data_IF_053655440600
#
_entry.id   IF_053655440600
#
_cell.length_a   1.000
_cell.length_b   1.000
_cell.length_c   1.000
_cell.angle_alpha   90.00
_cell.angle_beta   90.00
_cell.angle_gamma   90.00
#
_symmetry.space_group_name_H-M   'P 1'
#
loop_
_entity.id
_entity.type
_entity.pdbx_description
1 polymer ?
#
# COMPACT_ATOMS: atom_id res chain seq x y z
N UNK A 1 -7.83 20.28 -12.09
CA UNK A 1 -8.49 20.11 -10.79
C UNK A 1 -8.15 18.47 -10.71
N UNK A 2 -7.32 18.20 -9.61
CA UNK A 2 -7.10 17.01 -8.74
C UNK A 2 -8.28 16.29 -8.01
N UNK A 3 -8.63 15.19 -8.54
CA UNK A 3 -9.92 14.75 -7.97
C UNK A 3 -10.09 14.77 -6.40
N UNK A 4 -10.63 14.48 -5.76
CA UNK A 4 -10.77 14.55 -3.61
C UNK A 4 -10.37 12.90 -3.75
N UNK A 5 -10.76 12.07 -5.00
CA UNK A 5 -10.18 10.97 -4.58
C UNK A 5 -8.68 10.28 -4.69
N UNK A 6 -7.86 11.12 -5.81
CA UNK A 6 -6.45 11.23 -5.47
C UNK A 6 -5.84 11.54 -4.10
N UNK A 7 -6.43 13.07 -3.73
CA UNK A 7 -6.03 13.31 -2.42
C UNK A 7 -6.02 12.18 -1.11
N UNK A 8 -7.14 11.54 -1.12
CA UNK A 8 -7.29 10.22 0.13
C UNK A 8 -6.28 9.44 -0.30
N UNK A 9 -6.28 8.83 -1.38
CA UNK A 9 -5.30 7.83 -1.86
C UNK A 9 -4.25 8.14 -1.60
N UNK A 10 -3.80 9.30 -1.93
CA UNK A 10 -2.53 9.56 -1.29
C UNK A 10 -1.87 9.85 0.15
N UNK A 11 -3.25 10.41 0.81
CA UNK A 11 -3.23 10.32 2.05
C UNK A 11 -2.84 9.10 3.30
N UNK A 12 -3.49 7.52 2.45
CA UNK A 12 -3.27 6.42 2.69
C UNK A 12 -1.94 5.81 2.54
N UNK A 13 -1.14 6.27 1.35
CA UNK A 13 -0.08 5.69 0.85
C UNK A 13 0.95 6.80 1.66
N UNK A 14 0.61 7.90 2.38
CA UNK A 14 1.66 8.65 3.48
C UNK A 14 1.40 7.99 4.97
N UNK A 15 0.12 7.49 5.00
CA UNK A 15 -0.05 6.75 6.22
C UNK A 15 0.66 5.54 6.48
N UNK A 16 0.81 4.71 5.11
CA UNK A 16 1.58 3.83 4.95
C UNK A 16 2.84 3.43 5.35
N UNK A 17 3.37 4.79 4.50
CA UNK A 17 4.89 4.75 4.56
C UNK A 17 5.58 5.46 5.73
N UNK A 18 4.63 5.84 6.26
CA UNK A 18 4.80 6.42 8.04
C UNK A 18 5.46 5.35 8.85
N UNK A 19 4.58 3.94 8.50
CA UNK A 19 4.86 3.05 9.40
C UNK A 19 6.00 2.32 9.11
N UNK A 20 6.61 2.48 7.71
CA UNK A 20 7.64 1.47 7.48
C UNK A 20 8.74 2.44 7.78
N UNK A 21 9.01 3.29 7.73
CA UNK A 21 9.85 4.76 7.85
C UNK A 21 10.46 4.74 9.77
N UNK A 22 8.88 4.23 10.48
CA UNK A 22 9.10 4.25 11.64
C UNK A 22 9.85 3.05 12.15
N UNK A 23 9.89 2.13 11.12
CA UNK A 23 10.69 0.21 11.24
C UNK A 23 11.41 0.78 10.43
N UNK A 24 11.93 1.32 9.35
CA UNK A 24 13.25 1.50 9.04
C UNK A 24 13.45 2.89 8.82
N UNK A 25 14.34 3.67 9.51
CA UNK A 25 14.81 4.96 9.99
C UNK A 25 15.29 5.76 8.20
N UNK A 26 16.06 4.43 7.36
CA UNK A 26 17.12 4.32 6.53
C UNK A 26 16.26 4.40 5.21
N UNK A 27 15.41 4.07 5.33
CA UNK A 27 14.65 4.23 3.80
C UNK A 27 13.77 5.70 3.94
N UNK A 28 14.02 6.83 2.87
CA UNK A 28 13.35 7.70 2.38
C UNK A 28 11.83 7.71 2.45
N UNK A 29 11.11 8.81 3.51
CA UNK A 29 9.86 8.18 2.85
C UNK A 29 8.97 8.70 1.59
N UNK A 30 9.94 9.05 0.75
CA UNK A 30 9.42 9.56 -0.71
C UNK A 30 9.86 7.63 -1.49
N UNK A 31 10.95 7.39 -1.44
CA UNK A 31 11.25 6.14 -1.86
C UNK A 31 10.06 4.82 -1.03
N UNK A 32 9.83 5.05 0.00
CA UNK A 32 8.64 4.46 0.52
C UNK A 32 7.42 4.50 -0.48
N UNK A 33 7.11 5.72 -0.71
CA UNK A 33 5.88 5.92 -1.07
C UNK A 33 5.46 5.53 -2.35
N UNK A 34 7.17 5.78 -3.50
CA UNK A 34 7.34 5.13 -4.65
C UNK A 34 7.17 3.39 -4.95
N UNK A 35 7.36 2.64 -3.91
CA UNK A 35 7.09 1.33 -3.60
C UNK A 35 5.80 0.89 -3.83
N UNK A 36 4.87 1.87 -2.49
CA UNK A 36 3.71 1.75 -2.61
C UNK A 36 2.84 2.13 -3.70
N UNK A 37 2.94 3.19 -4.74
CA UNK A 37 2.50 3.83 -6.00
C UNK A 37 2.96 2.62 -7.20
N UNK A 38 3.97 1.66 -7.10
CA UNK A 38 4.16 0.66 -7.65
C UNK A 38 3.44 -0.33 -7.49
N UNK A 39 3.43 -0.40 -6.29
CA UNK A 39 2.31 -2.08 -6.10
C UNK A 39 0.98 -1.55 -6.13
N UNK A 40 0.48 -0.74 -6.34
CA UNK A 40 -0.95 -0.26 -6.33
C UNK A 40 -0.85 -0.61 -8.05
N UNK A 41 -0.47 0.19 -8.35
CA UNK A 41 -0.35 -0.10 -9.94
C UNK A 41 -0.59 -1.64 -10.79
N UNK A 42 1.00 -2.56 -9.93
CA UNK A 42 0.75 -3.78 -10.19
C UNK A 42 -0.83 -4.66 -9.44
N UNK A 43 -1.66 -3.87 -8.86
CA UNK A 43 -2.25 -4.65 -7.60
C UNK A 43 -3.55 -4.18 -8.91
N UNK A 44 -3.34 -3.57 -9.25
CA UNK A 44 -4.80 -2.93 -10.17
C UNK A 44 -4.67 -3.50 -11.65
N UNK A 45 -3.78 -4.10 -12.17
CA UNK A 45 -3.78 -5.06 -13.09
C UNK A 45 -3.80 -6.65 -12.90
N UNK A 46 -3.35 -7.09 -11.80
CA UNK A 46 -3.66 -8.51 -10.93
C UNK A 46 -5.03 -8.36 -10.59
N UNK A 47 -5.65 -7.73 -10.05
CA UNK A 47 -7.04 -7.66 -9.96
C UNK A 47 -8.22 -6.95 -10.75
N UNK A 48 -7.91 -6.39 -12.48
CA UNK A 48 -8.19 -6.25 -13.44
C UNK A 48 -9.33 -5.00 -12.71
N UNK A 49 -9.07 -3.94 -12.29
CA UNK A 49 -9.13 -3.27 -11.72
C UNK A 49 -8.86 -1.62 -12.82
N UNK A 50 -9.36 -1.26 -13.78
CA UNK A 50 -8.92 0.28 -13.69
C UNK A 50 -8.41 1.16 -13.20
N UNK A 51 -8.72 1.62 -11.75
CA UNK A 51 -8.13 2.71 -11.22
C UNK A 51 -8.53 2.46 -9.36
N UNK A 52 -8.01 3.13 -8.72
CA UNK A 52 -7.94 2.88 -7.47
C UNK A 52 -9.69 3.19 -6.79
N UNK A 53 -10.31 4.34 -7.40
CA UNK A 53 -11.75 4.52 -6.90
C UNK A 53 -12.51 3.74 -6.99
N UNK A 54 -12.22 2.45 -8.35
CA UNK A 54 -13.27 1.50 -8.53
C UNK A 54 -12.97 0.49 -7.15
N UNK A 55 -11.72 0.86 -6.42
CA UNK A 55 -11.78 -0.41 -4.86
C UNK A 55 -12.70 0.14 -4.26
N UNK A 56 -13.05 0.82 -4.38
CA UNK A 56 -13.82 1.59 -3.11
C UNK A 56 -15.65 0.91 -3.23
N UNK A 57 -15.86 0.49 -4.48
CA UNK A 57 -17.04 0.14 -4.91
C UNK A 57 -17.04 -1.73 -4.91
N UNK A 58 -15.73 -2.31 -4.54
CA UNK A 58 -16.29 -3.51 -4.66
C UNK A 58 -16.74 -3.97 -3.43
N UNK A 59 -17.05 -5.57 -3.34
CA UNK A 59 -16.94 -6.27 -2.32
C UNK A 59 -15.80 -6.25 -0.92
N UNK A 60 -16.16 -6.66 -0.14
CA UNK A 60 -15.05 -6.74 0.88
C UNK A 60 -13.96 -7.67 0.43
N UNK A 61 -13.93 -8.77 0.05
CA UNK A 61 -13.39 -9.36 -0.46
C UNK A 61 -12.66 -9.36 -1.71
N UNK A 62 -13.07 -8.27 -2.57
CA UNK A 62 -12.46 -7.54 -3.59
C UNK A 62 -11.29 -6.47 -3.45
N UNK A 63 -12.16 -5.48 -2.25
CA UNK A 63 -11.00 -4.78 -1.82
C UNK A 63 -9.77 -5.38 -0.85
N UNK A 64 -10.09 -6.35 -0.29
CA UNK A 64 -8.90 -7.56 0.62
C UNK A 64 -7.91 -8.05 -0.13
N UNK A 65 -8.65 -8.73 -1.49
CA UNK A 65 -7.72 -8.94 -2.65
C UNK A 65 -6.58 -7.88 -2.99
N UNK A 66 -7.26 -6.94 -3.53
CA UNK A 66 -6.43 -5.81 -3.74
C UNK A 66 -5.18 -5.16 -3.17
N UNK A 67 -5.56 -4.88 -1.76
CA UNK A 67 -4.80 -4.68 -0.44
C UNK A 67 -3.65 -5.59 -0.53
N UNK A 68 -4.12 -6.93 -0.11
CA UNK A 68 -2.91 -8.22 0.33
C UNK A 68 -1.81 -7.65 -1.69
N UNK A 69 -2.68 -7.92 -2.62
CA UNK A 69 -1.79 -7.74 -4.13
C UNK A 69 -0.94 -6.56 -3.77
N UNK A 70 -1.61 -4.98 -3.30
CA UNK A 70 -0.38 -3.97 -3.42
C UNK A 70 0.48 -4.06 -2.13
N UNK A 71 0.43 -4.45 -1.05
CA UNK A 71 1.32 -5.23 0.03
C UNK A 71 2.13 -5.78 -0.58
N UNK A 72 2.18 -7.21 -0.97
CA UNK A 72 3.08 -8.25 -1.40
C UNK A 72 4.24 -7.34 -2.48
N UNK A 73 3.32 -6.86 -3.45
CA UNK A 73 4.10 -6.02 -4.78
C UNK A 73 4.86 -4.72 -4.10
N UNK A 74 4.50 -4.09 -3.29
CA UNK A 74 5.26 -2.55 -2.17
C UNK A 74 6.32 -3.51 -1.69
N UNK A 75 6.03 -4.69 -0.43
CA UNK A 75 7.28 -5.06 -0.06
C UNK A 75 8.39 -5.64 -1.17
N UNK A 76 7.82 -6.80 -1.86
CA UNK A 76 8.59 -7.29 -3.07
C UNK A 76 9.82 -5.75 -3.50
N UNK A 77 9.11 -4.61 -3.28
CA UNK A 77 9.82 -3.64 -4.21
C UNK A 77 10.94 -3.25 -3.35
N UNK A 78 10.45 -2.77 -2.08
CA UNK A 78 10.84 -2.12 -1.03
C UNK A 78 12.36 -3.36 -0.57
N UNK A 79 12.17 -4.32 -0.68
CA UNK A 79 13.48 -5.62 -0.12
C UNK A 79 14.55 -5.32 -1.09
N UNK A 80 14.15 -4.90 -2.65
CA UNK A 80 15.28 -4.53 -3.75
C UNK A 80 15.66 -3.61 -3.42
N UNK A 81 15.07 -2.22 -2.62
CA UNK A 81 15.72 -1.08 -2.16
C UNK A 81 16.59 -1.18 -1.07
N UNK A 82 16.71 -2.62 -0.29
CA UNK A 82 17.67 -2.73 0.73
C UNK A 82 16.85 -2.28 2.35
N UNK A 83 15.56 -3.00 1.93
CA UNK A 83 14.23 -3.02 3.44
C UNK A 83 14.87 -4.04 3.83
N UNK A 84 15.36 -4.51 4.97
CA UNK A 84 15.39 -5.45 6.07
C UNK A 84 14.46 -6.84 6.19
N UNK A 85 14.59 -7.83 5.73
CA UNK A 85 13.73 -9.41 5.44
C UNK A 85 13.35 -9.61 7.20
N UNK A 86 14.50 -9.57 7.99
CA UNK A 86 14.17 -9.87 9.98
C UNK A 86 13.04 -8.79 9.96
N UNK A 87 12.94 -7.67 9.31
CA UNK A 87 11.60 -6.64 9.76
C UNK A 87 10.08 -6.99 8.82
N UNK A 88 10.64 -8.00 7.74
CA UNK A 88 9.42 -8.25 6.66
C UNK A 88 7.79 -8.42 7.93
N UNK A 89 7.57 -9.44 8.15
CA UNK A 89 6.84 -10.00 8.49
C UNK A 89 6.12 -8.86 10.05
N UNK A 90 7.19 -8.22 10.84
CA UNK A 90 6.43 -7.58 11.50
C UNK A 90 5.64 -6.13 11.28
N UNK A 91 6.38 -5.68 9.82
CA UNK A 91 5.97 -4.22 9.09
C UNK A 91 4.63 -4.96 8.14
N UNK A 92 4.50 -5.62 7.76
CA UNK A 92 3.44 -6.51 6.86
C UNK A 92 2.47 -6.59 7.83
N UNK A 93 2.63 -7.08 9.26
CA UNK A 93 1.30 -7.30 10.17
C UNK A 93 0.68 -5.89 10.38
N UNK A 94 1.85 -4.95 10.78
CA UNK A 94 1.36 -3.48 11.01
C UNK A 94 0.12 -2.99 9.81
N UNK A 95 1.11 -3.16 8.92
CA UNK A 95 0.49 -2.73 7.52
C UNK A 95 -1.19 -2.90 6.97
N UNK A 96 -0.92 -4.68 7.19
CA UNK A 96 -2.14 -5.13 7.13
C UNK A 96 -3.31 -4.88 7.73
N UNK A 97 -3.00 -4.71 9.30
CA UNK A 97 -3.83 -3.49 10.33
C UNK A 97 -4.64 -2.53 10.14
N UNK A 98 -3.46 -1.76 9.67
CA UNK A 98 -3.96 -0.41 8.97
C UNK A 98 -4.74 -0.18 7.44
N UNK A 99 -4.29 -1.48 7.05
CA UNK A 99 -5.59 -1.69 5.96
C UNK A 99 -6.70 -1.98 6.16
N UNK A 100 -7.13 -3.00 7.24
CA UNK A 100 -8.43 -3.03 7.93
C UNK A 100 -9.23 -2.03 8.29
N UNK A 101 -8.79 -0.70 8.63
CA UNK A 101 -9.24 0.56 8.81
C UNK A 101 -9.92 0.78 7.70
N UNK A 102 -9.35 0.82 6.91
CA UNK A 102 -9.90 1.20 5.64
C UNK A 102 -10.64 0.13 4.70
N UNK A 103 -11.01 -0.93 5.60
CA UNK A 103 -11.68 -1.70 5.17
C UNK A 103 -13.55 -1.96 5.68
N UNK A 104 -13.25 -0.79 6.93
CA UNK A 104 -14.54 -0.84 7.31
C UNK A 104 -15.14 0.86 7.20
N UNK A 105 -14.73 1.40 6.38
CA UNK A 105 -15.03 2.85 5.84
C UNK A 105 -15.43 2.61 4.27
#
# INVERSE_FOLDING_TARGET
MQSRGNTKQEQKIDTLADIVVAACPELSKLSVKGSFRFGITEALKVTGFGKWEEVATQSAAGKQRFFDSLLDNAMAHMLRMGFPTDQQDIVRKRLVKENQRFLKQ
#
